data_IF_515189402869
#
_entry.id   IF_515189402869
#
_cell.length_a   1.000
_cell.length_b   1.000
_cell.length_c   1.000
_cell.angle_alpha   90.00
_cell.angle_beta   90.00
_cell.angle_gamma   90.00
#
_symmetry.space_group_name_H-M   'P 1'
#
loop_
_entity.id
_entity.type
_entity.pdbx_description
1 polymer ?
#
# COMPACT_ATOMS: atom_id res chain seq x y z
N UNK A 1 -6.27 -10.22 -7.31
CA UNK A 1 -5.77 -11.77 -7.01
C UNK A 1 -4.30 -10.83 -6.68
N UNK A 2 -4.02 -10.77 -5.30
CA UNK A 2 -2.70 -10.40 -4.60
C UNK A 2 -2.04 -11.50 -3.61
N UNK A 3 -0.83 -11.34 -3.39
CA UNK A 3 -0.02 -12.13 -2.51
C UNK A 3 0.30 -11.43 -1.81
N UNK A 4 0.02 -11.68 -0.35
CA UNK A 4 0.59 -10.80 0.71
C UNK A 4 2.18 -11.31 1.08
N UNK A 5 2.76 -10.53 1.63
CA UNK A 5 4.24 -11.49 2.14
C UNK A 5 4.72 -10.37 3.19
N UNK A 6 5.02 -10.94 4.81
CA UNK A 6 5.71 -10.56 5.95
C UNK A 6 7.46 -10.30 5.54
N UNK A 7 7.66 -9.15 5.89
CA UNK A 7 8.74 -8.34 5.32
C UNK A 7 9.77 -8.36 7.07
N UNK A 8 11.06 -8.28 7.15
CA UNK A 8 11.75 -8.49 8.04
C UNK A 8 11.57 -7.83 9.14
N UNK A 9 10.78 -6.74 9.16
CA UNK A 9 10.63 -5.92 10.02
C UNK A 9 9.18 -6.38 10.87
N UNK A 10 9.21 -5.37 12.19
CA UNK A 10 8.34 -5.68 13.36
C UNK A 10 6.88 -4.93 12.62
N UNK A 11 6.40 -5.94 11.60
CA UNK A 11 5.07 -5.41 11.02
C UNK A 11 4.91 -5.07 10.07
N UNK A 12 5.72 -5.28 9.15
CA UNK A 12 5.97 -5.00 7.60
C UNK A 12 5.56 -5.52 6.56
N UNK A 13 5.12 -5.62 5.88
CA UNK A 13 4.19 -6.33 4.65
C UNK A 13 4.73 -6.00 3.42
N UNK A 14 4.69 -6.62 2.20
CA UNK A 14 4.42 -6.46 0.97
C UNK A 14 3.25 -6.91 0.60
N UNK A 15 2.46 -6.04 -0.17
CA UNK A 15 1.38 -6.65 -1.15
C UNK A 15 1.55 -6.70 -2.47
N UNK A 16 2.03 -7.94 -3.54
CA UNK A 16 1.92 -7.80 -4.80
C UNK A 16 0.73 -8.55 -5.52
N UNK A 17 0.10 -6.79 -6.38
CA UNK A 17 -1.11 -7.41 -7.36
C UNK A 17 -0.52 -7.69 -8.92
N UNK A 18 -1.28 -8.65 -9.37
CA UNK A 18 -1.13 -9.13 -10.56
C UNK A 18 -1.71 -8.34 -11.84
N UNK A 19 -1.32 -6.93 -11.71
CA UNK A 19 -1.90 -5.78 -12.50
C UNK A 19 -1.11 -4.73 -11.84
N UNK A 20 -1.11 -3.90 -13.19
CA UNK A 20 -0.77 -2.29 -12.74
C UNK A 20 -1.77 -1.26 -11.92
N UNK A 21 -1.23 -0.61 -10.93
CA UNK A 21 -2.08 0.58 -9.90
C UNK A 21 -1.97 1.43 -10.63
N UNK A 22 -3.40 2.06 -10.96
CA UNK A 22 -3.63 3.64 -10.53
C UNK A 22 -3.35 4.04 -9.53
N UNK A 23 -2.09 5.12 -9.51
CA UNK A 23 -1.86 5.35 -7.75
C UNK A 23 -2.93 6.16 -7.40
N UNK A 24 -3.26 7.17 -8.32
CA UNK A 24 -4.33 8.28 -8.02
C UNK A 24 -5.53 7.65 -7.31
N UNK A 25 -6.06 6.68 -7.85
CA UNK A 25 -7.04 5.63 -7.32
C UNK A 25 -6.72 5.03 -5.90
N UNK A 26 -5.29 4.51 -5.92
CA UNK A 26 -5.22 4.13 -4.49
C UNK A 26 -4.79 4.77 -3.79
N UNK A 27 -3.77 5.73 -3.66
CA UNK A 27 -4.14 7.24 -2.85
C UNK A 27 -5.71 7.48 -2.76
N UNK A 28 -6.20 7.40 -3.09
CA UNK A 28 -7.79 7.85 -2.81
C UNK A 28 -8.33 7.29 -1.66
N UNK A 29 -8.12 5.74 -1.47
CA UNK A 29 -8.76 4.70 -0.43
C UNK A 29 -7.76 5.27 1.01
N UNK A 30 -6.68 5.89 0.68
CA UNK A 30 -6.06 6.19 1.98
C UNK A 30 -6.45 7.40 3.02
N UNK A 31 -7.42 7.70 3.52
CA UNK A 31 -8.30 8.48 3.59
C UNK A 31 -7.50 9.35 4.79
N UNK A 32 -7.16 10.39 5.26
CA UNK A 32 -6.46 10.82 6.22
C UNK A 32 -5.01 10.31 6.43
N UNK A 33 -4.40 9.68 5.31
CA UNK A 33 -3.16 9.60 4.98
C UNK A 33 -2.51 11.11 4.31
N UNK A 34 -1.17 11.89 5.21
CA UNK A 34 -0.24 12.55 4.41
C UNK A 34 0.10 12.01 3.19
N UNK A 35 0.36 12.15 1.99
CA UNK A 35 0.87 12.55 0.48
C UNK A 35 2.54 12.90 1.19
N UNK A 36 3.62 12.59 1.22
CA UNK A 36 4.86 12.68 1.51
C UNK A 36 5.48 12.92 0.20
N UNK A 37 5.25 12.40 -0.73
CA UNK A 37 5.76 11.71 -2.03
C UNK A 37 5.14 11.31 -3.27
N UNK A 38 5.14 11.71 -4.65
CA UNK A 38 4.56 11.29 -5.74
C UNK A 38 5.16 11.66 -6.74
N UNK A 39 5.13 10.61 -7.55
CA UNK A 39 5.87 10.62 -9.11
C UNK A 39 4.43 9.79 -9.67
N UNK A 40 5.05 9.40 -10.91
CA UNK A 40 4.10 9.15 -12.13
C UNK A 40 4.31 7.54 -11.83
N UNK A 41 5.30 7.15 -11.34
CA UNK A 41 5.56 5.82 -11.19
C UNK A 41 5.17 4.71 -9.35
N UNK A 42 5.35 5.82 -8.19
CA UNK A 42 5.34 6.00 -7.20
C UNK A 42 4.59 7.13 -6.57
N UNK A 43 4.20 7.00 -5.15
CA UNK A 43 3.82 7.19 -4.19
C UNK A 43 4.19 6.45 -2.49
N UNK A 44 4.34 7.70 -1.86
CA UNK A 44 5.15 7.90 -0.51
C UNK A 44 3.34 8.37 0.44
N UNK A 45 2.88 7.24 1.17
CA UNK A 45 2.03 7.83 2.23
C UNK A 45 2.35 7.68 3.44
N UNK A 46 2.23 8.72 4.36
CA UNK A 46 2.39 8.58 6.07
C UNK A 46 1.07 9.02 6.82
N UNK A 47 0.79 8.56 8.08
CA UNK A 47 -0.66 8.09 9.39
C UNK A 47 0.34 8.07 10.27
N UNK A 48 0.75 9.08 11.31
CA UNK A 48 1.72 8.50 12.54
C UNK A 48 2.80 7.70 12.27
N UNK A 49 2.71 6.51 12.83
CA UNK A 49 3.89 5.48 12.82
C UNK A 49 3.74 4.81 11.48
N UNK A 50 2.62 4.66 10.97
CA UNK A 50 2.25 3.80 9.79
C UNK A 50 2.69 4.60 8.07
N UNK A 51 3.69 4.07 6.95
CA UNK A 51 3.76 4.23 6.06
C UNK A 51 3.40 3.70 5.18
N UNK A 52 3.11 3.79 4.13
CA UNK A 52 3.07 3.06 2.38
C UNK A 52 3.41 3.47 1.61
N UNK A 53 4.17 2.61 0.80
CA UNK A 53 4.43 2.91 -0.32
C UNK A 53 4.24 2.18 -2.14
N UNK A 54 3.36 2.87 -2.46
CA UNK A 54 2.51 2.32 -3.56
C UNK A 54 3.68 2.27 -5.03
N UNK A 55 3.82 1.18 -5.56
CA UNK A 55 4.47 1.26 -6.96
C UNK A 55 3.05 1.04 -7.78
N UNK A 56 3.94 1.46 -9.31
CA UNK A 56 2.15 1.42 -10.55
C UNK A 56 2.70 0.16 -10.73
N UNK A 57 3.42 -0.64 -10.57
CA UNK A 57 4.11 -2.08 -11.42
C UNK A 57 3.13 -2.55 -10.52
N UNK A 58 2.36 -2.84 -9.49
CA UNK A 58 1.41 -3.45 -8.96
C UNK A 58 1.98 -4.33 -7.03
N UNK A 59 3.17 -3.28 -6.73
CA UNK A 59 3.52 -3.63 -5.11
C UNK A 59 3.51 -2.51 -4.33
N UNK A 60 2.90 -2.73 -2.81
CA UNK A 60 2.29 -1.66 -2.02
C UNK A 60 3.23 -2.41 -0.90
N UNK A 61 4.00 -1.39 -0.52
CA UNK A 61 4.79 -1.64 0.77
C UNK A 61 4.17 -1.02 2.26
N UNK A 62 3.44 -2.14 3.10
CA UNK A 62 3.18 -1.74 4.39
C UNK A 62 3.97 -1.28 5.36
N UNK A 63 4.38 -0.34 6.40
CA UNK A 63 5.03 -0.29 7.63
C UNK A 63 4.06 -0.02 8.53
N UNK A 64 4.29 -0.40 9.89
CA UNK A 64 3.34 -0.86 11.06
C UNK A 64 2.12 -1.21 10.86
N UNK A 65 1.51 -2.16 10.33
CA UNK A 65 0.30 -2.55 10.21
C UNK A 65 0.32 -3.59 10.48
N UNK A 66 -0.60 -3.94 11.17
CA UNK A 66 -0.94 -5.38 11.64
C UNK A 66 -1.34 -6.03 10.19
N UNK A 67 -1.47 -7.65 9.81
CA UNK A 67 -1.96 -8.33 9.05
C UNK A 67 -3.01 -8.90 8.90
N UNK A 68 -4.03 -8.26 9.62
CA UNK A 68 -5.42 -7.88 9.14
C UNK A 68 -5.99 -6.71 8.54
N UNK A 69 -4.94 -5.35 8.82
CA UNK A 69 -5.18 -4.13 8.23
C UNK A 69 -5.01 -4.11 6.76
N UNK A 70 -3.59 -5.50 6.94
CA UNK A 70 -3.06 -5.34 5.16
C UNK A 70 -3.94 -5.86 4.26
N UNK A 71 -4.53 -6.99 4.86
CA UNK A 71 -5.82 -8.44 4.14
C UNK A 71 -7.00 -7.42 3.47
N UNK A 72 -7.15 -6.37 4.27
CA UNK A 72 -8.13 -5.40 4.25
C UNK A 72 -7.85 -4.27 3.35
N UNK A 73 -7.20 -3.87 3.57
CA UNK A 73 -6.57 -2.81 2.39
C UNK A 73 -6.29 -3.60 1.10
N UNK A 74 -5.97 -4.95 1.12
CA UNK A 74 -5.58 -5.05 -0.21
C UNK A 74 -7.12 -5.82 -1.14
N UNK A 75 -7.75 -6.16 -0.02
CA UNK A 75 -9.01 -6.28 -0.36
C UNK A 75 -10.02 -5.03 -1.54
N UNK A 76 -9.58 -4.11 -1.12
CA UNK A 76 -10.80 -3.21 -1.46
C UNK A 76 -9.43 -2.41 -2.79
N UNK A 77 -8.18 -2.84 -2.43
CA UNK A 77 -7.41 -2.21 -3.62
C UNK A 77 -7.72 -3.37 -4.53
N UNK A 78 -7.96 -4.13 -4.55
CA UNK A 78 -8.04 -5.16 -5.67
C UNK A 78 -9.30 -5.02 -6.14
N UNK A 79 -10.21 -4.45 -5.94
CA UNK A 79 -11.37 -4.03 -6.43
C UNK A 79 -11.05 -2.73 -7.78
N UNK A 80 -10.29 -1.64 -7.59
CA UNK A 80 -10.03 -0.41 -8.22
C UNK A 80 -9.31 -0.91 -9.43
#
# INVERSE_FOLDING_TARGET
>A
MYKIIKLCGISDYSATFNKKLDIDKVISLFNGYEVLDKDKDSARLSKGDKKVFIYSSGEIIFIGFSEGEVEEMCRTIDKV
#
